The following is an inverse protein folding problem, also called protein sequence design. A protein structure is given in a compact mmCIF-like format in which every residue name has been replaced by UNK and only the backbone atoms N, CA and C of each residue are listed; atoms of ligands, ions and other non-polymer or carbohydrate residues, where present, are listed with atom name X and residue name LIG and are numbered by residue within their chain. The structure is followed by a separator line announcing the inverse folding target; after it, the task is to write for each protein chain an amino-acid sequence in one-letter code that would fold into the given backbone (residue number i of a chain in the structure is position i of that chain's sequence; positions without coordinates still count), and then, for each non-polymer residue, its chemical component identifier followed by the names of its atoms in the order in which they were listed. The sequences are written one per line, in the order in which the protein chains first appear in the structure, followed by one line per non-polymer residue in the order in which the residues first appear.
data_IF_494585495389
#
_entry.id   IF_494585495389
#
_cell.length_a   1.000
_cell.length_b   1.000
_cell.length_c   1.000
_cell.angle_alpha   90.00
_cell.angle_beta   90.00
_cell.angle_gamma   90.00
#
_symmetry.space_group_name_H-M   'P 1'
#
loop_
_entity.id
_entity.type
_entity.pdbx_description
1 polymer ?
#
# COMPACT_ATOMS: atom_id res chain seq x y z
N UNK A 1 11.43 -18.03 -4.68
CA UNK A 1 11.42 -16.75 -5.01
C UNK A 1 12.16 -16.04 -3.60
N UNK A 2 13.09 -15.93 -4.04
CA UNK A 2 14.32 -15.25 -2.99
C UNK A 2 14.05 -13.92 -2.49
N UNK A 3 13.46 -13.49 -3.15
CA UNK A 3 13.43 -11.47 -2.86
C UNK A 3 13.43 -11.36 -1.32
N UNK A 4 14.30 -10.68 -1.00
CA UNK A 4 14.10 -9.94 0.36
C UNK A 4 13.71 -9.10 0.15
N UNK A 5 12.23 -8.42 0.90
CA UNK A 5 11.47 -7.08 0.77
C UNK A 5 11.50 -6.87 2.34
N UNK A 6 12.04 -5.37 2.15
CA UNK A 6 11.87 -4.57 3.64
C UNK A 6 10.50 -4.24 3.39
N UNK A 7 9.42 -4.67 4.53
CA UNK A 7 7.98 -4.50 4.96
C UNK A 7 8.28 -3.33 6.36
N UNK A 8 7.30 -2.40 6.01
CA UNK A 8 6.52 -1.49 6.88
C UNK A 8 5.83 -2.25 7.55
N UNK A 9 5.51 -2.22 8.99
CA UNK A 9 4.28 -2.37 9.18
C UNK A 9 4.05 -0.96 10.25
N UNK A 10 2.73 -0.37 9.88
CA UNK A 10 1.88 0.73 10.59
C UNK A 10 0.95 0.75 11.95
N UNK A 11 0.91 0.41 12.98
CA UNK A 11 0.04 0.49 14.08
C UNK A 11 -0.87 1.98 13.71
N UNK A 12 -2.18 2.00 13.33
CA UNK A 12 -2.85 2.91 13.68
C UNK A 12 -3.46 3.52 14.35
N UNK A 13 -3.74 4.95 14.81
CA UNK A 13 -4.49 5.04 16.28
C UNK A 13 -5.55 5.79 15.41
N UNK A 14 -6.63 6.11 15.66
CA UNK A 14 -7.86 7.18 14.99
C UNK A 14 -8.01 8.64 15.31
N UNK A 15 -7.28 8.59 16.70
CA UNK A 15 -6.94 9.65 17.69
C UNK A 15 -5.70 9.51 18.31
N UNK A 16 -4.94 10.64 17.78
CA UNK A 16 -3.54 10.65 18.89
C UNK A 16 -3.92 11.18 20.26
N UNK A 17 -3.75 10.89 21.30
CA UNK A 17 -3.21 11.66 22.51
C UNK A 17 -2.23 12.53 22.70
N UNK A 18 -3.12 14.17 22.48
CA UNK A 18 -1.47 15.03 22.32
C UNK A 18 -1.12 15.07 24.56
N UNK A 19 0.40 15.29 24.00
CA UNK A 19 1.05 14.99 25.00
C UNK A 19 0.46 16.40 25.76
N UNK A 20 -0.30 16.32 27.04
CA UNK A 20 -0.43 17.41 27.98
C UNK A 20 0.61 17.95 28.42
N UNK A 21 1.04 19.03 28.29
CA UNK A 21 2.60 19.47 28.81
C UNK A 21 2.61 19.35 30.22
N UNK A 22 3.83 18.83 30.86
CA UNK A 22 4.00 18.61 32.13
C UNK A 22 4.15 19.88 32.70
N UNK A 23 3.20 19.82 34.22
CA UNK A 23 3.17 21.08 34.70
C UNK A 23 5.11 21.37 35.10
N UNK A 24 5.53 22.34 34.46
CA UNK A 24 6.77 22.31 34.71
C UNK A 24 7.08 23.95 34.00
N UNK A 25 7.63 24.29 35.31
CA UNK A 25 7.96 25.97 35.34
C UNK A 25 8.08 26.68 34.17
N UNK A 26 7.49 27.69 33.07
CA UNK A 26 8.39 28.21 32.02
C UNK A 26 8.92 29.34 31.91
N UNK A 27 10.02 29.39 31.47
CA UNK A 27 11.03 30.67 31.48
C UNK A 27 11.14 30.75 30.12
N UNK A 28 10.57 31.77 29.67
CA UNK A 28 11.07 32.58 28.36
C UNK A 28 10.49 32.15 27.37
N UNK A 29 10.60 33.32 26.09
CA UNK A 29 9.30 33.17 25.30
C UNK A 29 9.48 33.38 23.81
N UNK A 30 9.14 32.87 22.92
CA UNK A 30 9.60 32.75 21.54
C UNK A 30 7.81 32.89 21.12
N UNK A 31 7.44 33.49 20.23
CA UNK A 31 6.48 34.25 19.71
C UNK A 31 5.90 33.04 18.33
N UNK A 32 5.69 32.20 18.67
CA UNK A 32 5.21 31.26 17.58
C UNK A 32 4.39 29.91 18.24
N UNK A 33 3.62 30.28 19.16
CA UNK A 33 2.06 29.23 19.26
C UNK A 33 1.37 29.22 18.36
N UNK A 34 1.54 28.11 17.81
CA UNK A 34 0.43 27.53 17.19
C UNK A 34 0.59 25.96 16.69
N UNK A 35 2.14 25.39 16.99
CA UNK A 35 2.26 23.91 16.55
C UNK A 35 2.21 22.94 18.35
N UNK A 36 0.72 23.17 18.57
CA UNK A 36 0.56 22.15 19.24
C UNK A 36 0.67 20.77 18.68
N UNK A 37 1.77 20.39 19.11
CA UNK A 37 2.68 19.39 18.34
C UNK A 37 1.46 17.80 17.27
N UNK A 38 1.38 18.07 16.19
CA UNK A 38 0.08 17.77 15.54
C UNK A 38 0.10 16.17 15.71
N UNK A 39 -0.82 15.50 16.34
CA UNK A 39 -0.80 14.46 16.61
C UNK A 39 -0.61 13.58 15.20
N UNK A 40 0.28 12.72 14.86
CA UNK A 40 0.33 11.86 14.01
C UNK A 40 -0.56 10.97 13.61
N UNK A 41 -2.31 11.05 13.69
CA UNK A 41 -2.85 10.16 13.44
C UNK A 41 -3.57 10.11 12.11
N UNK A 42 -4.71 9.19 12.06
CA UNK A 42 -5.37 9.15 10.86
C UNK A 42 -6.33 10.42 10.69
N UNK A 43 -6.48 10.92 11.50
CA UNK A 43 -7.61 12.09 10.88
C UNK A 43 -6.87 13.41 10.13
N UNK A 44 -5.58 13.49 10.20
CA UNK A 44 -4.65 14.34 9.77
C UNK A 44 -3.52 13.68 8.57
N UNK A 45 -3.41 12.64 8.83
CA UNK A 45 -2.12 11.65 7.81
C UNK A 45 -3.25 11.11 7.06
N UNK A 46 -2.70 11.04 5.74
CA UNK A 46 -3.91 9.73 4.88
C UNK A 46 -2.82 8.61 4.78
N UNK A 47 -3.54 7.82 5.75
CA UNK A 47 -2.67 6.28 6.17
C UNK A 47 -2.50 5.46 5.18
N UNK A 48 -3.40 5.55 4.19
CA UNK A 48 -3.84 4.48 2.89
C UNK A 48 -2.83 5.25 1.74
N UNK A 49 -2.28 6.50 1.98
CA UNK A 49 -1.17 6.78 0.42
C UNK A 49 0.02 6.03 0.53
N UNK A 50 0.35 5.37 -0.20
CA UNK A 50 1.32 4.32 -0.54
C UNK A 50 1.24 3.23 0.88
N UNK A 51 0.26 2.68 0.85
CA UNK A 51 -0.44 1.67 1.56
C UNK A 51 -0.41 0.52 0.55
N UNK A 52 0.32 -0.36 0.92
CA UNK A 52 0.31 -1.78 0.10
C UNK A 52 -0.80 -2.81 0.65
N UNK A 53 -1.39 -2.60 1.64
CA UNK A 53 -2.17 -3.66 2.18
C UNK A 53 -2.65 -3.41 3.58
N UNK A 54 -3.59 -3.84 3.79
CA UNK A 54 -4.49 -3.19 5.02
C UNK A 54 -4.76 -4.33 6.36
N UNK A 55 -4.75 -4.90 7.56
CA UNK A 55 -5.43 -5.49 8.25
C UNK A 55 -6.41 -4.64 9.69
N UNK A 56 -7.42 -5.18 9.11
CA UNK A 56 -8.46 -4.53 9.90
C UNK A 56 -8.83 -6.01 10.74
N UNK A 57 -8.66 -4.95 11.97
CA UNK A 57 -8.89 -6.18 13.38
C UNK A 57 -9.73 -6.33 14.03
N UNK A 58 -10.95 -6.86 14.83
CA UNK A 58 -12.12 -6.60 15.73
C UNK A 58 -12.18 -7.85 16.59
N UNK A 59 -12.65 -7.96 17.51
CA UNK A 59 -13.11 -9.03 18.53
C UNK A 59 -14.45 -9.56 18.51
N UNK A 60 -14.55 -10.27 18.24
CA UNK A 60 -15.64 -11.33 18.03
C UNK A 60 -16.87 -11.50 18.94
N UNK A 61 -16.12 -11.11 20.55
CA UNK A 61 -16.93 -11.19 21.26
C UNK A 61 -17.27 -9.61 21.65
N UNK A 62 -17.42 -8.65 20.89
CA UNK A 62 -17.62 -7.14 20.92
C UNK A 62 -18.14 -6.93 19.83
N UNK A 63 -19.49 -6.15 20.00
CA UNK A 63 -20.30 -6.23 18.55
C UNK A 63 -19.79 -4.89 18.08
N UNK A 64 -19.71 -3.88 18.83
CA UNK A 64 -18.95 -2.60 18.74
C UNK A 64 -17.72 -2.57 17.99
N UNK A 65 -17.21 -3.45 18.05
CA UNK A 65 -15.67 -3.71 17.35
C UNK A 65 -15.76 -4.01 16.27
N UNK A 66 -16.67 -4.41 15.83
CA UNK A 66 -17.19 -4.92 14.08
C UNK A 66 -17.90 -3.46 13.68
N UNK A 67 -19.03 -3.00 14.69
CA UNK A 67 -19.13 -1.75 13.80
C UNK A 67 -18.34 -0.63 13.48
N UNK A 68 -17.31 -0.45 14.21
CA UNK A 68 -16.01 0.12 13.79
C UNK A 68 -15.71 -0.26 12.34
N UNK A 69 -15.58 -1.84 11.74
CA UNK A 69 -14.98 -2.23 11.04
C UNK A 69 -15.90 -1.70 9.78
N UNK A 70 -17.40 -1.98 9.87
CA UNK A 70 -18.03 -1.73 8.83
C UNK A 70 -18.49 -0.11 8.67
N UNK A 71 -18.11 0.78 9.27
CA UNK A 71 -17.31 2.41 9.22
C UNK A 71 -16.05 2.57 8.30
N UNK A 72 -15.15 1.74 8.67
CA UNK A 72 -13.80 1.88 8.42
C UNK A 72 -13.37 1.40 7.11
N UNK A 73 -14.15 0.06 6.76
CA UNK A 73 -13.83 -0.25 5.57
C UNK A 73 -13.79 -0.03 4.12
N UNK A 74 -15.33 0.55 4.05
CA UNK A 74 -15.75 1.19 2.68
C UNK A 74 -14.88 2.72 2.47
N UNK A 75 -13.67 2.76 3.13
CA UNK A 75 -13.16 4.03 3.15
C UNK A 75 -11.79 3.67 2.66
N UNK A 76 -11.25 2.28 2.98
CA UNK A 76 -10.27 1.71 2.10
C UNK A 76 -9.93 2.15 0.60
N UNK A 77 -9.34 2.54 -0.21
CA UNK A 77 -9.10 2.85 -1.20
C UNK A 77 -9.33 0.91 -2.14
N UNK A 78 -10.06 1.49 -3.08
CA UNK A 78 -10.58 -0.28 -4.40
C UNK A 78 -9.21 -0.66 -4.28
N UNK A 79 -8.41 -0.69 -5.14
CA UNK A 79 -7.09 -1.13 -5.22
C UNK A 79 -6.03 -1.52 -3.93
N UNK A 80 -6.54 -1.30 -2.80
CA UNK A 80 -5.43 -1.86 -1.79
C UNK A 80 -6.44 -3.03 -0.99
N UNK A 81 -5.62 -4.52 -1.29
CA UNK A 81 -5.98 -5.59 -0.68
C UNK A 81 -6.48 -5.35 0.75
N UNK A 82 -7.47 -5.73 1.41
CA UNK A 82 -7.86 -5.97 3.01
C UNK A 82 -7.99 -7.36 3.37
N UNK A 83 -7.42 -7.42 4.39
CA UNK A 83 -7.79 -8.79 5.38
C UNK A 83 -8.07 -8.26 7.11
N UNK A 84 -9.79 -8.58 6.95
CA UNK A 84 -10.23 -8.63 8.05
C UNK A 84 -10.52 -9.52 8.73
N UNK A 85 -10.21 -9.23 9.88
CA UNK A 85 -9.30 -10.25 10.82
C UNK A 85 -10.38 -10.39 12.17
N UNK A 86 -11.54 -11.29 12.70
CA UNK A 86 -12.03 -11.58 13.36
C UNK A 86 -11.24 -12.35 14.53
N UNK A 87 -10.55 -11.59 15.63
CA UNK A 87 -9.85 -12.03 16.72
C UNK A 87 -10.39 -12.31 18.23
N UNK A 88 -10.07 -13.06 19.01
CA UNK A 88 -10.66 -13.77 20.13
C UNK A 88 -11.39 -15.04 19.50
N UNK A 89 -10.82 -16.24 18.52
CA UNK A 89 -11.80 -17.05 18.30
C UNK A 89 -11.35 -18.48 19.43
N UNK A 90 -10.39 -18.21 20.51
CA UNK A 90 -10.55 -19.12 21.38
C UNK A 90 -11.37 -18.70 22.83
N UNK A 91 -11.98 -17.57 22.66
CA UNK A 91 -13.39 -17.08 23.23
C UNK A 91 -14.67 -17.27 22.66
N UNK A 92 -14.62 -18.13 21.95
CA UNK A 92 -15.72 -18.97 20.85
C UNK A 92 -17.24 -19.08 21.57
N UNK A 93 -17.45 -19.38 23.11
CA UNK A 93 -18.27 -19.45 23.16
C UNK A 93 -19.14 -17.99 23.91
N UNK A 94 -18.41 -17.01 24.31
CA UNK A 94 -18.64 -15.40 24.09
C UNK A 94 -18.92 -14.59 22.64
N UNK A 95 -18.82 -15.62 21.69
CA UNK A 95 -19.51 -14.82 20.69
C UNK A 95 -20.61 -14.25 20.27
N UNK A 96 -20.55 -13.02 19.75
CA UNK A 96 -21.86 -12.25 19.54
C UNK A 96 -21.70 -11.85 17.78
N UNK A 97 -20.58 -12.18 17.24
CA UNK A 97 -20.49 -11.88 15.56
C UNK A 97 -20.26 -13.16 15.10
N UNK A 98 -21.18 -13.56 13.85
CA UNK A 98 -20.83 -14.66 12.97
C UNK A 98 -20.52 -14.39 11.95
N UNK A 99 -19.23 -15.48 11.56
CA UNK A 99 -18.55 -15.54 10.62
C UNK A 99 -19.27 -15.17 9.08
N UNK A 100 -20.82 -15.45 9.17
CA UNK A 100 -21.97 -15.35 7.70
C UNK A 100 -22.12 -14.11 7.83
N UNK A 101 -22.50 -13.61 9.00
CA UNK A 101 -22.51 -11.67 8.91
C UNK A 101 -21.65 -10.61 8.33
N UNK A 102 -20.28 -11.34 8.73
CA UNK A 102 -19.19 -10.79 8.04
C UNK A 102 -18.66 -10.98 6.74
N UNK A 103 -18.80 -12.07 6.67
CA UNK A 103 -19.08 -12.47 4.90
C UNK A 103 -20.33 -11.98 4.22
N UNK A 104 -20.81 -11.60 4.36
CA UNK A 104 -22.11 -11.07 3.46
C UNK A 104 -22.07 -9.74 3.55
N UNK A 105 -21.48 -9.13 5.04
CA UNK A 105 -20.80 -7.47 4.73
C UNK A 105 -19.99 -7.47 3.85
N UNK A 106 -19.20 -8.30 3.76
CA UNK A 106 -17.51 -8.16 2.65
C UNK A 106 -18.35 -8.25 0.99
N UNK A 107 -19.38 -9.33 1.01
CA UNK A 107 -19.73 -9.00 -0.34
C UNK A 107 -20.63 -8.39 -1.00
N UNK A 108 -21.50 -7.58 0.07
CA UNK A 108 -22.04 -6.63 0.05
C UNK A 108 -21.14 -4.99 -0.06
N UNK A 109 -20.06 -5.33 -0.05
CA UNK A 109 -19.00 -4.28 0.03
C UNK A 109 -18.68 -3.55 -1.72
N UNK A 110 -19.20 -4.33 -2.68
CA UNK A 110 -19.23 -4.02 -3.57
C UNK A 110 -18.15 -3.49 -4.59
N UNK A 111 -17.00 -3.96 -4.35
CA UNK A 111 -15.70 -3.68 -5.45
C UNK A 111 -15.73 -3.77 -6.42
N UNK A 112 -15.00 -3.08 -7.35
CA UNK A 112 -15.27 -3.49 -9.03
C UNK A 112 -14.72 -4.56 -9.19
N UNK A 113 -15.11 -4.97 -10.73
CA UNK A 113 -14.08 -6.40 -11.06
C UNK A 113 -12.65 -5.65 -11.35
N UNK A 114 -11.64 -6.05 -11.30
CA UNK A 114 -10.68 -5.97 -10.77
C UNK A 114 -9.68 -5.08 -9.92
N UNK A 115 -11.18 -4.76 -8.54
CA UNK A 115 -10.25 -3.95 -7.85
C UNK A 115 -9.82 -4.95 -6.86
N UNK A 116 -8.93 -4.73 -5.95
CA UNK A 116 -8.18 -5.72 -5.17
C UNK A 116 -9.34 -6.01 -3.77
N UNK A 117 -8.80 -7.75 -3.46
CA UNK A 117 -9.39 -8.58 -2.64
C UNK A 117 -9.64 -8.10 -1.15
N UNK A 118 -11.15 -8.18 -0.54
CA UNK A 118 -11.34 -7.99 0.52
C UNK A 118 -11.64 -9.48 1.11
N UNK A 119 -10.46 -9.88 2.05
CA UNK A 119 -10.15 -11.31 2.66
C UNK A 119 -10.48 -11.03 4.45
N UNK A 120 -11.62 -12.21 4.19
CA UNK A 120 -12.12 -12.43 6.26
C UNK A 120 -11.52 -14.10 6.66
N UNK A 121 -10.70 -13.42 7.70
CA UNK A 121 -10.26 -14.61 8.44
C UNK A 121 -10.75 -14.75 10.18
N UNK A 122 -10.72 -15.67 10.53
CA UNK A 122 -10.47 -15.91 12.45
C UNK A 122 -8.90 -16.38 12.87
N UNK A 123 -8.81 -15.53 14.00
CA UNK A 123 -7.49 -15.77 14.95
C UNK A 123 -7.98 -15.29 16.00
N UNK A 124 -6.69 -16.10 16.65
CA UNK A 124 -6.52 -16.45 18.09
C UNK A 124 -5.66 -15.91 18.51
N UNK A 125 -5.12 -14.33 18.73
CA UNK A 125 -3.87 -14.13 19.09
C UNK A 125 -3.07 -14.62 20.50
N UNK A 126 -3.77 -14.92 21.25
CA UNK A 126 -3.39 -15.87 22.28
C UNK A 126 -2.70 -17.01 22.30
N UNK A 127 -3.05 -17.73 20.92
CA UNK A 127 -2.47 -18.96 20.92
C UNK A 127 -1.73 -19.08 19.49
N UNK A 128 -1.83 -18.22 18.52
CA UNK A 128 -1.20 -18.01 17.16
C UNK A 128 -1.96 -18.72 16.27
N UNK A 129 -3.36 -19.09 16.28
CA UNK A 129 -4.01 -19.58 15.33
C UNK A 129 -4.45 -18.40 14.43
N UNK A 130 -4.42 -18.35 13.41
CA UNK A 130 -4.95 -17.74 11.69
C UNK A 130 -3.59 -17.24 11.58
N UNK A 131 -2.38 -17.17 12.04
CA UNK A 131 -1.22 -16.18 11.88
C UNK A 131 -0.67 -16.76 10.32
N UNK A 132 -0.75 -18.46 10.17
CA UNK A 132 -0.68 -18.97 8.72
C UNK A 132 -1.36 -18.05 8.16
N UNK A 133 -2.39 -18.27 8.04
CA UNK A 133 -3.73 -17.41 7.11
C UNK A 133 -3.09 -15.85 7.02
N UNK A 134 -2.68 -15.25 7.75
CA UNK A 134 -2.16 -13.63 7.69
C UNK A 134 -0.92 -13.83 6.74
N UNK A 135 0.34 -14.49 7.33
CA UNK A 135 0.98 -14.43 6.72
C UNK A 135 0.80 -14.91 4.79
N UNK A 136 -0.20 -15.81 5.17
CA UNK A 136 -0.24 -16.31 3.62
C UNK A 136 -0.67 -14.69 2.49
N UNK A 137 -1.93 -14.13 3.29
CA UNK A 137 -2.39 -13.25 3.01
C UNK A 137 -1.39 -12.00 2.26
N UNK A 138 -0.16 -11.90 2.92
CA UNK A 138 0.68 -10.92 3.02
C UNK A 138 1.40 -11.30 0.95
N UNK A 139 1.24 -12.40 0.72
CA UNK A 139 1.61 -12.68 -0.65
C UNK A 139 0.67 -11.46 -1.56
N UNK A 140 -0.49 -11.31 -1.50
CA UNK A 140 -1.34 -10.49 -1.98
C UNK A 140 -0.62 -9.39 -2.49
N UNK A 141 -0.15 -8.25 -1.13
CA UNK A 141 0.51 -6.90 -1.69
C UNK A 141 1.74 -7.34 -2.00
N UNK A 142 2.44 -8.47 -1.76
CA UNK A 142 3.46 -8.04 -2.43
C UNK A 142 3.59 -9.02 -4.30
N UNK A 143 2.56 -9.53 -4.80
CA UNK A 143 2.35 -9.68 -5.93
C UNK A 143 1.78 -8.58 -6.85
N UNK A 144 0.88 -7.80 -6.03
CA UNK A 144 0.44 -6.95 -6.62
C UNK A 144 1.68 -5.54 -6.71
N UNK A 145 2.76 -5.40 -5.90
CA UNK A 145 3.42 -4.69 -5.80
C UNK A 145 4.58 -5.11 -6.61
N UNK A 146 4.98 -6.37 -7.10
CA UNK A 146 5.86 -6.56 -8.23
C UNK A 146 5.36 -6.73 -10.24
N UNK A 147 3.83 -6.71 -9.86
CA UNK A 147 3.19 -6.25 -11.10
C UNK A 147 3.10 -5.21 -11.45
N UNK A 148 2.85 -4.04 -10.92
CA UNK A 148 3.27 -2.22 -10.73
C UNK A 148 4.80 -2.19 -11.09
N UNK A 149 5.73 -2.87 -10.15
CA UNK A 149 7.05 -2.73 -10.90
C UNK A 149 6.91 -2.92 -12.05
N UNK A 150 6.82 -4.58 -12.76
CA UNK A 150 7.30 -5.00 -13.54
C UNK A 150 6.37 -3.51 -15.07
N UNK A 151 5.56 -3.46 -14.82
CA UNK A 151 4.49 -2.52 -15.88
C UNK A 151 5.14 -1.51 -15.91
N UNK A 152 5.95 -0.73 -14.77
CA UNK A 152 6.64 0.39 -14.89
C UNK A 152 8.04 0.00 -15.66
N UNK A 153 8.75 -1.23 -15.29
CA UNK A 153 9.61 -1.21 -16.67
C UNK A 153 9.33 -1.09 -17.74
N UNK A 154 8.16 -1.90 -18.27
CA UNK A 154 7.26 -2.43 -19.61
C UNK A 154 7.83 -0.55 -20.19
N UNK A 155 7.11 0.10 -19.39
CA UNK A 155 6.68 1.39 -19.49
C UNK A 155 8.14 2.14 -19.96
N UNK A 156 9.22 2.03 -18.97
CA UNK A 156 10.47 2.27 -19.21
C UNK A 156 10.81 1.70 -20.65
N UNK A 157 11.14 0.97 -20.65
CA UNK A 157 11.51 -0.22 -21.75
C UNK A 157 10.68 0.46 -23.24
N UNK A 158 9.45 0.79 -22.79
CA UNK A 158 8.81 1.37 -23.94
C UNK A 158 9.35 2.81 -24.81
N UNK A 159 9.46 3.70 -23.49
CA UNK A 159 10.45 4.88 -23.91
C UNK A 159 11.54 4.89 -24.10
N UNK A 160 12.51 3.64 -24.12
CA UNK A 160 13.77 3.98 -24.10
C UNK A 160 13.50 3.53 -25.63
N UNK A 161 12.65 2.11 -26.19
CA UNK A 161 13.30 1.89 -27.41
C UNK A 161 12.39 3.39 -28.61
N UNK A 162 11.75 4.13 -27.85
CA UNK A 162 10.70 5.21 -28.98
C UNK A 162 12.13 6.53 -28.79
N UNK A 163 12.74 6.57 -27.54
CA UNK A 163 14.05 7.28 -28.01
C UNK A 163 14.79 6.67 -28.77
N UNK A 164 15.70 5.36 -28.71
CA UNK A 164 16.44 5.19 -29.84
C UNK A 164 15.77 4.71 -31.60
N UNK A 165 14.42 4.93 -31.73
CA UNK A 165 13.86 5.15 -32.72
C UNK A 165 13.83 6.81 -33.20
N UNK A 166 13.69 7.54 -32.45
CA UNK A 166 13.92 8.93 -32.95
C UNK A 166 15.99 8.64 -33.15
N UNK A 167 16.95 9.02 -32.30
CA UNK A 167 18.17 8.92 -32.43
C UNK A 167 18.75 8.23 -34.09
N UNK A 168 17.85 6.88 -34.12
CA UNK A 168 18.45 6.44 -35.33
C UNK A 168 17.83 7.10 -36.57
N UNK A 169 16.49 7.89 -36.63
CA UNK A 169 15.81 8.63 -37.69
C UNK A 169 16.73 10.30 -37.65
N UNK A 170 17.41 10.78 -36.83
CA UNK A 170 18.02 11.85 -36.57
C UNK A 170 19.73 11.05 -37.19
N UNK A 171 19.97 10.31 -37.12
CA UNK A 171 21.33 9.47 -37.67
C UNK A 171 20.99 9.38 -39.00
N UNK A 172 20.06 8.39 -39.84
CA UNK A 172 19.24 8.71 -41.29
C UNK A 172 19.37 9.85 -41.64
N UNK A 173 19.30 10.91 -41.27
CA UNK A 173 19.06 12.09 -41.93
C UNK A 173 20.74 12.81 -41.66
N UNK A 174 21.68 12.50 -40.83
CA UNK A 174 23.11 12.80 -41.04
C UNK A 174 23.79 12.00 -42.35
N UNK A 175 24.67 13.19 -42.90
CA UNK A 175 25.80 12.44 -43.96
C UNK A 175 26.74 11.79 -43.73
N UNK A 176 26.73 11.51 -42.14
CA UNK A 176 27.76 10.36 -41.81
C UNK A 176 27.03 8.69 -42.69
N UNK A 177 25.92 8.91 -42.77
CA UNK A 177 24.94 7.09 -43.44
C UNK A 177 25.59 7.85 -44.62
N UNK A 178 25.82 8.95 -45.27
CA UNK A 178 26.05 8.98 -46.47
C UNK A 178 27.17 8.00 -47.26
N UNK A 179 26.65 6.96 -47.98
CA UNK A 179 27.63 6.29 -47.93
C UNK A 179 28.69 6.72 -49.42
N UNK A 180 28.31 7.50 -50.57
CA UNK A 180 29.01 8.10 -51.34
C UNK A 180 30.50 9.73 -50.77
N UNK A 181 29.38 10.03 -49.97
CA UNK A 181 30.65 11.17 -49.31
C UNK A 181 31.33 10.26 -47.83
N UNK A 182 31.20 9.16 -47.43
CA UNK A 182 32.27 8.39 -46.61
C UNK A 182 33.29 7.73 -47.53
N UNK A 183 33.12 7.46 -49.06
CA UNK A 183 33.95 6.75 -50.23
C UNK A 183 34.78 7.74 -50.66
N UNK A 184 34.12 9.08 -50.52
CA UNK A 184 35.23 10.31 -51.21
C UNK A 184 35.93 11.10 -50.40
N UNK A 185 35.55 11.01 -48.45
CA UNK A 185 36.86 10.66 -48.03
C UNK A 185 37.69 9.73 -47.55
N UNK A 186 37.39 8.69 -47.58
CA UNK A 186 38.30 7.31 -48.29
C UNK A 186 39.43 7.74 -48.74
N UNK A 187 39.18 7.87 -50.17
CA UNK A 187 39.88 8.02 -51.66
C UNK A 187 40.56 9.11 -51.55
N UNK A 188 40.59 10.58 -50.40
CA UNK A 188 41.20 11.67 -50.35
C UNK A 188 42.87 11.82 -49.43
N UNK A 189 42.63 10.05 -48.80
CA UNK A 189 43.02 9.56 -47.76
C UNK A 189 44.26 8.61 -48.37
N UNK A 190 43.94 8.29 -49.38
CA UNK A 190 45.28 7.08 -50.51
C UNK A 190 45.72 8.62 -51.10
#
# INVERSE_FOLDING_TARGET
TDDIVKVEVWDIVDKGKSRKKGDGLKLENDPQESDAELALDAEFLDVYKNCNGVIMMFDITKQWTFSYIMKELPKVPDHIPVCVLGNHRDMGEHRVILPDDVRDFIKSSNRLPRSSYIRYAESSLRNGFGLKYLHKFFNIPFLQLQRETLLRQLETNQLDIDATLEELSVQHETEEQNYDLFLELMDTKN
#
